data_IF_441599504432
#
_entry.id   IF_441599504432
#
_cell.length_a   1.000
_cell.length_b   1.000
_cell.length_c   1.000
_cell.angle_alpha   90.00
_cell.angle_beta   90.00
_cell.angle_gamma   90.00
#
_symmetry.space_group_name_H-M   'P 1'
#
loop_
_entity.id
_entity.type
_entity.pdbx_description
1 polymer ?
#
# COMPACT_ATOMS: atom_id res chain seq x y z
N UNK A 1 10.57 15.23 -10.00
CA UNK A 1 9.28 14.53 -10.47
C UNK A 1 8.63 14.24 -9.30
N UNK A 2 7.33 15.08 -9.33
CA UNK A 2 6.28 14.60 -8.39
C UNK A 2 5.16 13.47 -9.13
N UNK A 3 5.28 12.25 -9.17
CA UNK A 3 4.58 11.31 -9.41
C UNK A 3 3.20 11.31 -8.63
N UNK A 4 2.31 10.73 -9.71
CA UNK A 4 0.73 11.49 -9.59
C UNK A 4 0.07 10.61 -8.00
N UNK A 5 0.88 10.38 -6.66
CA UNK A 5 0.92 9.94 -5.86
C UNK A 5 1.13 10.48 -4.73
N UNK A 6 2.11 11.80 -4.94
CA UNK A 6 2.58 12.17 -3.50
C UNK A 6 2.10 13.16 -3.09
N UNK A 7 0.63 13.30 -2.82
CA UNK A 7 -0.13 14.33 -2.96
C UNK A 7 -1.55 14.46 -2.89
N UNK A 8 -2.21 15.22 -2.00
CA UNK A 8 -3.83 15.19 -2.25
C UNK A 8 -4.22 14.86 -3.71
N UNK A 9 -4.98 13.71 -3.75
CA UNK A 9 -5.84 13.34 -5.04
C UNK A 9 -7.48 14.14 -5.16
N UNK A 10 -8.09 14.64 -5.93
CA UNK A 10 -9.29 15.12 -5.97
C UNK A 10 -10.59 14.57 -5.50
N UNK A 11 -10.25 13.93 -5.03
CA UNK A 11 -11.29 12.98 -3.93
C UNK A 11 -11.51 13.37 -2.84
N UNK A 12 -13.09 13.48 -2.54
CA UNK A 12 -13.68 14.00 -1.24
C UNK A 12 -12.72 12.48 0.05
N UNK A 13 -12.97 12.72 0.85
CA UNK A 13 -12.53 12.33 2.12
C UNK A 13 -13.14 10.90 1.87
N UNK A 14 -13.25 9.49 2.85
CA UNK A 14 -14.42 8.22 2.44
C UNK A 14 -15.04 8.00 1.31
N UNK A 15 -14.44 8.99 0.11
CA UNK A 15 -15.75 8.30 -1.35
C UNK A 15 -15.55 6.68 -1.40
N UNK A 16 -14.57 5.77 -1.05
CA UNK A 16 -14.82 4.61 -1.51
C UNK A 16 -14.82 3.67 -0.37
N UNK A 17 -15.71 3.08 -0.80
CA UNK A 17 -15.59 1.47 -0.08
C UNK A 17 -14.22 0.42 0.07
N UNK A 18 -13.54 0.45 -1.01
CA UNK A 18 -12.49 -0.23 -1.37
C UNK A 18 -11.52 0.22 -2.34
N UNK A 19 -10.19 -0.07 -2.15
CA UNK A 19 -9.69 0.29 -3.17
C UNK A 19 -8.12 -0.17 -3.52
N UNK A 20 -7.87 -0.90 -4.59
CA UNK A 20 -7.18 -1.96 -5.37
C UNK A 20 -5.30 -1.20 -5.64
N UNK A 21 -4.52 -1.34 -5.15
CA UNK A 21 -3.19 -0.99 -5.25
C UNK A 21 -2.24 -2.26 -6.02
N UNK A 22 -2.33 -2.35 -7.53
CA UNK A 22 -1.42 -3.37 -8.16
C UNK A 22 -0.58 -2.46 -9.01
N UNK A 23 0.96 -2.33 -8.61
CA UNK A 23 2.32 -1.79 -8.91
C UNK A 23 2.72 -0.65 -8.55
N UNK A 24 1.52 -0.01 -7.85
CA UNK A 24 2.16 1.35 -7.30
C UNK A 24 3.34 1.39 -6.12
N UNK A 25 3.42 0.66 -5.14
CA UNK A 25 4.71 0.58 -4.22
C UNK A 25 5.81 -0.65 -4.81
N UNK A 26 6.42 0.52 -6.07
CA UNK A 26 7.96 -0.52 -6.69
C UNK A 26 8.87 0.48 -6.50
N UNK A 27 10.03 0.22 -6.67
CA UNK A 27 11.04 1.17 -6.86
C UNK A 27 11.01 2.17 -7.89
N UNK A 28 11.43 3.01 -7.04
CA UNK A 28 11.73 4.40 -7.81
C UNK A 28 10.35 5.25 -8.04
N UNK A 29 8.99 4.49 -7.57
CA UNK A 29 7.98 5.32 -7.50
C UNK A 29 7.67 5.99 -6.35
N UNK A 30 6.96 5.79 -5.73
CA UNK A 30 5.94 6.30 -4.67
C UNK A 30 5.82 5.53 -3.30
N UNK A 31 6.62 6.14 -1.90
CA UNK A 31 6.85 5.38 -0.94
C UNK A 31 5.94 5.31 0.22
N UNK A 32 6.05 4.89 1.45
CA UNK A 32 4.62 4.75 1.82
C UNK A 32 4.04 5.83 2.27
N UNK A 33 4.38 6.96 2.12
CA UNK A 33 3.54 8.05 1.97
C UNK A 33 2.44 8.34 0.79
N UNK A 34 2.34 7.72 0.22
CA UNK A 34 1.23 7.43 -0.53
C UNK A 34 0.41 6.73 -0.05
N UNK A 35 0.62 5.44 1.09
CA UNK A 35 -0.86 5.18 1.46
C UNK A 35 -1.66 6.40 2.36
N UNK A 36 -1.40 7.29 2.55
CA UNK A 36 -1.60 7.95 3.64
C UNK A 36 -3.03 8.54 3.10
N UNK A 37 -2.81 8.99 1.60
CA UNK A 37 -3.86 9.45 0.85
C UNK A 37 -4.98 8.53 0.61
N UNK A 38 -4.22 7.16 0.18
CA UNK A 38 -5.51 6.16 0.20
C UNK A 38 -6.12 5.75 1.41
N UNK A 39 -5.72 5.89 2.50
CA UNK A 39 -6.58 5.99 4.11
C UNK A 39 -7.14 6.92 4.27
N UNK A 40 -7.16 8.33 3.75
CA UNK A 40 -7.83 9.25 3.78
C UNK A 40 -9.08 9.22 2.21
N UNK A 41 -8.83 8.60 1.44
CA UNK A 41 -10.33 8.53 0.39
C UNK A 41 -11.01 7.31 0.47
N UNK A 42 -10.49 6.66 1.19
CA UNK A 42 -11.53 5.43 1.78
C UNK A 42 -11.95 5.35 2.99
N UNK A 43 -13.46 5.12 2.81
CA UNK A 43 -14.05 4.87 4.10
C UNK A 43 -13.94 4.47 5.75
N UNK A 44 -14.42 4.43 6.32
CA UNK A 44 -14.26 3.80 7.84
C UNK A 44 -14.57 2.46 7.53
N UNK A 45 -14.09 1.09 8.10
CA UNK A 45 -14.43 0.04 7.56
C UNK A 45 -14.15 -0.44 6.00
N UNK A 46 -13.71 0.51 5.42
CA UNK A 46 -13.14 0.11 3.43
C UNK A 46 -11.95 -0.51 4.09
N UNK A 47 -11.75 -1.45 2.39
CA UNK A 47 -10.62 -2.46 2.34
C UNK A 47 -9.97 -1.70 1.45
N UNK A 48 -8.52 -1.73 1.86
CA UNK A 48 -7.47 -1.09 0.46
C UNK A 48 -6.73 -2.65 0.47
N UNK A 49 -6.20 -3.07 -0.85
CA UNK A 49 -5.35 -4.28 -1.37
C UNK A 49 -4.28 -3.81 -1.77
N UNK A 50 -3.40 -4.17 -1.61
CA UNK A 50 -1.65 -3.68 -1.97
C UNK A 50 -1.08 -4.73 -2.43
N UNK A 51 -0.28 -4.76 -3.79
CA UNK A 51 1.31 -5.08 -3.91
C UNK A 51 2.17 -4.26 -3.46
N UNK A 52 3.31 -4.63 -2.47
CA UNK A 52 4.46 -4.37 -2.49
C UNK A 52 5.62 -4.57 -2.64
N UNK A 53 6.94 -4.05 -3.67
CA UNK A 53 8.00 -5.06 -3.63
C UNK A 53 8.79 -5.24 -2.08
N UNK A 54 9.25 -6.35 -2.11
CA UNK A 54 10.16 -6.70 -0.65
C UNK A 54 10.94 -5.62 -0.53
N UNK A 55 11.74 -4.86 -1.60
CA UNK A 55 13.06 -3.98 -1.62
C UNK A 55 12.27 -2.95 -0.92
N UNK A 56 11.47 -2.23 -0.86
CA UNK A 56 10.43 -1.47 -0.29
C UNK A 56 9.51 -1.97 1.04
N UNK A 57 9.08 -2.62 1.23
CA UNK A 57 8.68 -3.70 2.55
C UNK A 57 9.77 -3.71 3.83
N UNK A 58 11.00 -3.96 3.17
CA UNK A 58 12.35 -3.88 4.26
C UNK A 58 12.87 -1.99 4.13
N UNK A 59 12.34 -1.79 3.13
CA UNK A 59 13.49 -0.18 3.48
C UNK A 59 12.46 0.79 4.46
N UNK A 60 11.08 0.06 5.11
CA UNK A 60 10.26 1.04 6.32
C UNK A 60 8.98 0.91 5.37
N UNK A 61 8.62 0.35 4.63
CA UNK A 61 7.26 0.69 4.59
C UNK A 61 6.50 -0.86 5.80
N UNK A 62 7.44 -1.66 5.70
CA UNK A 62 6.71 -2.47 7.32
C UNK A 62 6.41 -1.97 8.49
N UNK A 63 7.36 -0.89 8.60
CA UNK A 63 7.38 0.14 9.60
C UNK A 63 6.66 0.65 9.79
N UNK A 64 6.15 1.42 8.76
CA UNK A 64 4.95 2.62 8.62
C UNK A 64 3.44 1.81 8.54
N UNK A 65 3.18 0.18 7.92
CA UNK A 65 1.92 -0.14 8.43
C UNK A 65 1.75 -0.79 9.63
N UNK A 66 2.70 -0.61 10.55
CA UNK A 66 2.81 -1.39 12.06
C UNK A 66 2.86 -0.10 12.65
N UNK A 67 3.24 1.19 12.20
CA UNK A 67 2.92 2.19 12.94
C UNK A 67 1.23 2.54 12.78
N UNK A 68 1.02 2.72 11.69
CA UNK A 68 -0.45 2.75 11.41
C UNK A 68 -1.56 1.91 11.75
N UNK A 69 -1.12 0.82 12.13
CA UNK A 69 -1.87 -0.68 12.82
C UNK A 69 -1.77 -0.15 14.54
N UNK A 70 -0.42 0.54 14.99
CA UNK A 70 -0.29 0.46 16.53
C UNK A 70 -1.43 1.72 16.78
N UNK A 71 -1.58 3.13 16.01
CA UNK A 71 -2.15 4.16 15.71
C UNK A 71 -3.60 3.78 15.53
N UNK A 72 -4.21 2.46 15.52
CA UNK A 72 -5.60 2.44 14.97
C UNK A 72 -6.34 2.92 13.81
N UNK A 73 -5.40 3.12 13.26
CA UNK A 73 -5.85 3.84 11.74
C UNK A 73 -6.26 3.03 10.65
N UNK A 74 -5.56 1.78 10.60
CA UNK A 74 -5.96 0.61 9.90
C UNK A 74 -5.83 -0.50 11.05
N UNK A 75 -6.22 -1.69 10.27
CA UNK A 75 -5.87 -2.95 10.63
C UNK A 75 -5.08 -4.00 9.31
N UNK A 76 -4.31 -4.65 10.05
CA UNK A 76 -3.78 -5.48 8.91
C UNK A 76 -4.35 -6.61 8.84
N UNK A 77 -5.48 -7.31 7.95
CA UNK A 77 -6.46 -8.05 7.72
C UNK A 77 -5.43 -9.37 7.49
N UNK A 78 -4.89 -9.37 6.35
CA UNK A 78 -4.13 -10.70 5.48
C UNK A 78 -2.74 -9.63 4.84
N UNK A 79 -1.71 -10.78 5.01
CA UNK A 79 -0.47 -10.50 4.04
C UNK A 79 0.04 -11.56 3.55
N UNK A 80 0.48 -11.83 2.34
CA UNK A 80 0.68 -13.21 1.57
C UNK A 80 1.99 -13.29 1.86
N UNK A 81 2.80 -14.24 1.98
CA UNK A 81 4.31 -15.00 2.25
C UNK A 81 4.31 -14.58 0.35
N UNK A 82 5.93 -13.90 0.48
CA UNK A 82 6.45 -13.48 -0.80
C UNK A 82 6.64 -14.20 -1.80
N UNK A 83 5.99 -13.55 -3.10
CA UNK A 83 5.96 -14.00 -4.64
C UNK A 83 6.52 -13.22 -5.67
N UNK A 84 6.78 -14.35 -6.52
CA UNK A 84 7.20 -13.71 -7.70
C UNK A 84 6.39 -12.95 -8.81
N UNK A 85 6.25 -11.85 -8.62
CA UNK A 85 5.23 -10.92 -8.78
C UNK A 85 5.09 -10.66 -10.95
N UNK A 86 6.35 -10.91 -10.98
CA UNK A 86 6.60 -11.12 -13.18
C UNK A 86 7.39 -12.26 -13.42
N UNK A 87 6.25 -13.55 -13.10
CA UNK A 87 6.99 -15.11 -13.74
C UNK A 87 7.83 -14.86 -15.27
N UNK A 88 8.99 -15.18 -15.51
CA UNK A 88 9.31 -15.45 -16.64
C UNK A 88 10.91 -14.23 -16.69
N UNK A 89 11.14 -13.37 -16.35
CA UNK A 89 12.03 -12.80 -15.28
C UNK A 89 12.90 -13.59 -14.81
N UNK A 90 14.06 -12.85 -14.95
CA UNK A 90 15.34 -13.61 -14.05
C UNK A 90 15.99 -12.80 -12.97
N UNK A 91 15.87 -11.45 -12.72
CA UNK A 91 16.10 -10.58 -11.95
C UNK A 91 14.95 -10.43 -10.99
N UNK A 92 14.09 -10.97 -10.91
CA UNK A 92 12.47 -10.34 -9.76
C UNK A 92 12.78 -10.33 -8.46
N UNK A 93 12.77 -9.14 -8.56
CA UNK A 93 12.55 -8.91 -6.59
C UNK A 93 11.08 -9.04 -6.43
N UNK A 94 11.20 -10.20 -5.33
CA UNK A 94 9.50 -10.74 -5.06
C UNK A 94 8.85 -9.23 -4.07
N UNK A 95 7.35 -9.77 -4.62
CA UNK A 95 6.46 -8.87 -3.48
C UNK A 95 5.88 -10.01 -2.72
N UNK A 96 4.98 -8.77 -1.75
CA UNK A 96 3.46 -9.52 -1.12
C UNK A 96 2.72 -7.99 -1.18
N UNK A 97 1.59 -9.13 -1.20
CA UNK A 97 0.28 -8.72 -0.92
C UNK A 97 -0.35 -8.46 0.50
N UNK A 98 -0.62 -7.38 0.53
CA UNK A 98 -1.19 -6.80 2.14
C UNK A 98 -2.75 -6.02 1.82
N UNK A 99 -3.64 -6.62 3.06
CA UNK A 99 -5.07 -6.47 2.97
C UNK A 99 -5.56 -5.73 4.14
N UNK A 100 -5.30 -4.21 4.24
CA UNK A 100 -5.82 -3.62 5.16
C UNK A 100 -7.25 -2.86 5.22
N UNK A 101 -7.84 -2.94 6.33
CA UNK A 101 -8.94 -2.35 6.81
C UNK A 101 -9.03 -0.90 7.24
N UNK A 102 -9.49 -0.15 7.06
CA UNK A 102 -9.52 1.14 7.12
C UNK A 102 -10.55 1.23 8.64
N UNK A 103 -9.65 2.01 9.98
CA UNK A 103 -10.78 1.58 10.95
C UNK A 103 -11.63 2.75 11.06
#
# INVERSE_FOLDING_TARGET
>A
HCLALGGPLPFADNAYAGIILAGVFTSGHVGAEGLDEMIRICRPGGIIVLTVKNTLWDAGFAARIADLDAKGVVTRAEETSPYVSMPGEADTVPSRGLVLRVN
#
